data_IF_399238818279
#
_entry.id   IF_399238818279
#
_cell.length_a   1.000
_cell.length_b   1.000
_cell.length_c   1.000
_cell.angle_alpha   90.00
_cell.angle_beta   90.00
_cell.angle_gamma   90.00
#
_symmetry.space_group_name_H-M   'P 1'
#
loop_
_entity.id
_entity.type
_entity.pdbx_description
1 polymer ?
#
# COMPACT_ATOMS: atom_id res chain seq x y z
N UNK A 1 -14.21 -5.50 -17.96
CA UNK A 1 -13.05 -5.67 -17.51
C UNK A 1 -12.98 -7.23 -16.83
N UNK A 2 -11.69 -8.26 -16.82
CA UNK A 2 -12.36 -9.50 -16.13
C UNK A 2 -11.93 -8.88 -14.90
N UNK A 3 -12.63 -9.90 -13.27
CA UNK A 3 -11.72 -9.51 -12.48
C UNK A 3 -10.66 -9.54 -11.74
N UNK A 4 -9.42 -10.07 -12.64
CA UNK A 4 -8.34 -9.89 -12.55
C UNK A 4 -7.66 -8.31 -12.30
N UNK A 5 -8.31 -8.33 -13.90
CA UNK A 5 -7.58 -6.84 -14.63
C UNK A 5 -8.34 -5.79 -13.38
N UNK A 6 -9.63 -5.99 -12.71
CA UNK A 6 -9.91 -5.04 -11.82
C UNK A 6 -9.18 -4.84 -10.65
N UNK A 7 -9.23 -5.91 -9.90
CA UNK A 7 -8.07 -5.87 -9.17
C UNK A 7 -6.52 -5.74 -9.39
N UNK A 8 -5.98 -5.68 -10.63
CA UNK A 8 -4.67 -5.21 -11.07
C UNK A 8 -4.71 -3.56 -11.06
N UNK A 9 -6.17 -3.17 -11.75
CA UNK A 9 -6.34 -1.74 -12.03
C UNK A 9 -6.24 -1.08 -10.26
N UNK A 10 -7.00 -1.47 -9.44
CA UNK A 10 -7.16 -1.29 -8.50
C UNK A 10 -5.52 -0.98 -7.24
N UNK A 11 -5.28 -2.03 -7.98
CA UNK A 11 -3.52 -2.64 -7.19
C UNK A 11 -3.02 -0.76 -7.93
N UNK A 12 -2.71 -0.86 -8.98
CA UNK A 12 -1.90 0.36 -10.22
C UNK A 12 -2.82 1.47 -9.58
N UNK A 13 -3.63 2.44 -9.15
CA UNK A 13 -4.26 3.24 -8.69
C UNK A 13 -3.83 3.83 -7.26
N UNK A 14 -3.82 2.19 -6.09
CA UNK A 14 -3.57 2.64 -4.94
C UNK A 14 -1.55 2.88 -4.26
N UNK A 15 -1.13 2.24 -5.44
CA UNK A 15 0.35 1.91 -5.64
C UNK A 15 1.32 2.84 -6.21
N UNK A 16 0.77 3.34 -7.51
CA UNK A 16 1.79 4.57 -8.01
C UNK A 16 2.39 5.63 -7.40
N UNK A 17 0.81 6.23 -6.81
CA UNK A 17 0.43 7.16 -5.62
C UNK A 17 1.99 7.53 -4.19
N UNK A 18 2.06 6.28 -4.13
CA UNK A 18 2.82 5.28 -3.16
C UNK A 18 4.08 5.03 -3.15
N UNK A 19 4.35 4.64 -4.83
CA UNK A 19 5.72 4.71 -5.10
C UNK A 19 6.04 5.86 -5.41
N UNK A 20 5.41 6.59 -5.78
CA UNK A 20 6.36 8.35 -6.23
C UNK A 20 6.41 8.74 -4.88
N UNK A 21 5.51 8.92 -3.93
CA UNK A 21 5.55 9.45 -2.28
C UNK A 21 7.21 8.81 -1.78
N UNK A 22 7.52 7.26 -2.05
CA UNK A 22 8.58 6.60 -1.10
C UNK A 22 9.74 7.38 -2.35
N UNK A 23 9.96 7.46 -3.68
CA UNK A 23 11.05 7.90 -4.04
C UNK A 23 11.28 9.65 -4.25
N UNK A 24 10.14 10.09 -4.46
CA UNK A 24 9.98 11.66 -4.52
C UNK A 24 10.28 12.23 -2.77
N UNK A 25 9.52 11.67 -1.97
CA UNK A 25 9.23 12.33 -0.64
C UNK A 25 9.66 11.54 0.35
N UNK A 26 10.59 11.11 0.33
CA UNK A 26 10.82 9.66 1.22
C UNK A 26 10.81 10.41 3.07
N UNK A 27 11.12 11.40 3.16
CA UNK A 27 10.88 12.00 4.52
C UNK A 27 9.30 12.36 4.76
N UNK A 28 8.39 11.93 4.28
CA UNK A 28 6.86 11.92 4.36
C UNK A 28 6.86 10.56 4.90
N UNK A 29 7.70 9.52 4.33
CA UNK A 29 7.36 8.48 5.04
C UNK A 29 7.69 7.80 6.37
N UNK A 30 9.00 8.72 6.26
CA UNK A 30 9.71 8.74 7.42
C UNK A 30 10.07 9.74 8.25
N UNK A 31 10.00 10.49 9.12
CA UNK A 31 10.52 11.87 9.91
C UNK A 31 11.58 11.77 10.47
N UNK A 32 12.94 12.53 10.45
CA UNK A 32 14.04 12.52 10.83
C UNK A 32 15.08 11.41 10.37
N UNK A 33 14.51 10.73 8.87
CA UNK A 33 15.01 8.94 8.36
C UNK A 33 16.71 9.07 8.34
N UNK A 34 17.78 8.87 8.27
CA UNK A 34 18.91 8.95 8.38
C UNK A 34 19.63 8.68 6.38
N UNK A 35 20.56 9.33 6.07
CA UNK A 35 20.64 9.08 4.61
C UNK A 35 20.47 7.65 4.45
N UNK A 36 20.84 6.63 5.23
CA UNK A 36 20.90 5.36 4.79
C UNK A 36 19.20 4.64 4.67
N UNK A 37 18.81 5.10 5.71
CA UNK A 37 16.97 4.77 5.62
C UNK A 37 16.58 5.70 4.58
N UNK A 38 16.97 6.86 4.21
CA UNK A 38 16.36 7.32 2.84
C UNK A 38 16.48 6.94 1.24
N UNK A 39 17.85 6.17 1.12
CA UNK A 39 17.73 5.26 0.23
C UNK A 39 17.60 3.63 0.14
N UNK A 40 17.03 3.27 1.81
CA UNK A 40 16.39 1.70 1.77
C UNK A 40 14.67 2.67 1.14
N UNK A 41 13.89 4.11 1.58
CA UNK A 41 12.91 3.90 0.93
C UNK A 41 12.74 4.43 -0.54
N UNK A 42 13.91 4.85 -0.75
CA UNK A 42 13.65 5.00 -2.27
C UNK A 42 13.70 3.50 -2.74
N UNK A 43 14.57 2.66 -2.21
CA UNK A 43 14.40 1.44 -3.05
C UNK A 43 13.25 0.67 -3.24
N UNK A 44 12.53 0.69 -2.02
CA UNK A 44 11.42 0.35 -2.00
C UNK A 44 10.43 1.05 -2.56
N UNK A 45 10.48 2.53 -2.79
CA UNK A 45 9.91 2.55 -3.81
C UNK A 45 9.88 2.52 -5.51
N UNK A 46 11.54 2.11 -5.71
CA UNK A 46 11.33 1.54 -6.79
C UNK A 46 11.31 0.18 -7.15
N UNK A 47 10.92 -0.84 -5.94
CA UNK A 47 10.30 -1.80 -6.06
C UNK A 47 8.50 -1.74 -6.24
N UNK A 48 8.27 -0.68 -5.59
CA UNK A 48 7.16 -0.66 -5.87
C UNK A 48 6.34 -0.08 -7.22
N UNK A 49 7.67 0.82 -7.72
CA UNK A 49 7.30 1.20 -9.17
C UNK A 49 7.19 -0.06 -10.20
N UNK A 50 8.17 -1.04 -10.29
CA UNK A 50 8.60 -2.23 -10.66
C UNK A 50 7.26 -2.96 -10.96
N UNK A 51 6.65 -3.63 -9.41
CA UNK A 51 5.28 -4.22 -9.56
C UNK A 51 3.99 -3.45 -10.25
N UNK A 52 3.77 -1.90 -10.12
CA UNK A 52 3.22 -1.09 -10.77
C UNK A 52 3.42 -1.21 -12.38
N UNK A 53 4.30 -1.62 -12.88
CA UNK A 53 5.24 -1.44 -14.64
C UNK A 53 4.47 -3.05 -14.99
N UNK A 54 4.93 -4.27 -14.33
CA UNK A 54 4.19 -5.35 -14.25
C UNK A 54 2.78 -5.74 -14.57
N UNK A 55 1.71 -4.68 -13.95
CA UNK A 55 0.41 -4.66 -13.58
C UNK A 55 0.27 -3.73 -14.75
N UNK A 56 1.05 -2.58 -15.50
CA UNK A 56 0.42 -2.14 -16.46
C UNK A 56 0.63 -3.05 -17.86
N UNK A 57 1.64 -3.78 -17.82
CA UNK A 57 2.35 -4.69 -19.15
C UNK A 57 0.86 -5.64 -19.24
N UNK A 58 0.75 -6.47 -17.97
CA UNK A 58 -0.65 -7.21 -18.42
C UNK A 58 -1.84 -6.62 -18.40
N UNK A 59 -2.29 -5.24 -17.57
CA UNK A 59 -3.26 -4.74 -18.44
C UNK A 59 -3.49 -4.15 -19.45
N UNK A 60 -2.26 -3.36 -20.38
CA UNK A 60 -1.84 -3.46 -21.81
C UNK A 60 -2.16 -4.35 -22.77
N UNK A 61 -1.78 -5.21 -22.58
CA UNK A 61 -1.62 -6.93 -22.68
C UNK A 61 -3.11 -7.43 -23.58
N UNK A 62 -2.65 -8.11 -25.11
CA UNK A 62 -4.03 -8.23 -25.34
C UNK A 62 -4.55 -9.68 -24.16
N UNK A 63 -5.83 -10.34 -24.02
CA UNK A 63 -6.61 -10.39 -22.86
C UNK A 63 -5.73 -12.37 -23.55
N UNK A 64 -4.82 -12.79 -22.47
CA UNK A 64 -4.55 -14.21 -22.40
C UNK A 64 -5.84 -15.34 -22.93
N UNK A 65 -5.29 -16.40 -23.53
CA UNK A 65 -6.35 -17.38 -23.53
C UNK A 65 -6.12 -18.07 -22.16
N UNK A 66 -5.30 -18.22 -21.15
CA UNK A 66 -5.90 -18.56 -20.16
C UNK A 66 -4.86 -18.06 -18.68
N UNK A 67 -6.15 -17.43 -18.01
CA UNK A 67 -5.96 -16.09 -17.41
C UNK A 67 -4.68 -16.72 -16.12
N UNK A 68 -4.50 -17.77 -15.85
CA UNK A 68 -3.57 -18.40 -14.84
C UNK A 68 -2.63 -18.13 -14.46
N UNK A 69 -2.10 -17.68 -15.42
CA UNK A 69 -0.77 -16.44 -14.98
C UNK A 69 -0.91 -15.59 -13.92
N UNK A 70 -2.46 -14.24 -14.83
CA UNK A 70 -2.62 -13.09 -14.06
C UNK A 70 -3.22 -13.61 -12.71
N UNK A 71 -3.29 -14.70 -12.40
CA UNK A 71 -4.44 -15.06 -10.83
C UNK A 71 -3.31 -15.21 -10.34
N UNK A 72 -1.76 -15.89 -10.90
CA UNK A 72 -0.53 -16.38 -9.68
C UNK A 72 -0.26 -14.64 -9.75
N UNK A 73 -0.15 -13.55 -10.11
CA UNK A 73 0.74 -12.71 -9.91
C UNK A 73 -0.39 -11.78 -9.52
N UNK A 74 -1.46 -11.88 -9.19
CA UNK A 74 -2.57 -11.00 -8.25
C UNK A 74 -2.39 -11.81 -6.98
N UNK A 75 -2.42 -13.13 -6.63
CA UNK A 75 -2.12 -13.92 -5.31
C UNK A 75 -0.66 -13.16 -4.87
N UNK A 76 0.29 -13.33 -5.32
CA UNK A 76 2.01 -12.60 -5.32
C UNK A 76 1.76 -11.09 -4.81
N UNK A 77 0.83 -10.05 -5.67
CA UNK A 77 0.91 -9.01 -5.35
C UNK A 77 -0.06 -8.61 -3.84
N UNK A 78 -1.18 -9.75 -4.04
CA UNK A 78 -2.02 -9.46 -2.74
C UNK A 78 -1.31 -9.86 -1.78
N UNK A 79 -0.44 -10.26 -1.63
CA UNK A 79 0.27 -10.99 -0.28
C UNK A 79 0.86 -9.41 0.42
N UNK A 80 1.87 -8.24 -0.57
CA UNK A 80 2.29 -7.40 -0.53
C UNK A 80 1.35 -6.22 0.29
N UNK A 81 -0.06 -6.46 0.29
CA UNK A 81 -1.13 -5.58 0.84
C UNK A 81 -0.56 -5.86 2.33
N UNK A 82 -0.73 -6.81 3.16
CA UNK A 82 -0.65 -7.35 4.30
C UNK A 82 0.63 -6.47 5.45
N UNK A 83 1.84 -6.07 4.58
CA UNK A 83 2.56 -5.28 4.73
C UNK A 83 2.26 -3.22 5.77
N UNK A 84 1.42 -2.93 4.62
CA UNK A 84 1.06 -1.44 4.63
C UNK A 84 -0.09 -1.87 5.34
N UNK A 85 -0.86 -2.68 5.18
CA UNK A 85 -1.98 -3.51 6.40
C UNK A 85 -1.54 -3.32 7.94
N UNK A 86 -0.16 -3.79 8.23
CA UNK A 86 0.10 -3.96 9.65
C UNK A 86 0.74 -2.66 10.10
N UNK A 87 1.22 -1.64 8.63
CA UNK A 87 2.09 -0.73 9.25
C UNK A 87 0.85 0.68 9.50
N UNK A 88 -0.42 0.29 8.80
CA UNK A 88 -1.40 1.57 9.34
C UNK A 88 -2.10 1.05 10.48
N UNK A 89 -2.08 0.01 11.31
CA UNK A 89 -2.46 -0.62 12.30
C UNK A 89 -1.83 -0.35 13.49
N UNK A 90 -0.23 -0.23 13.62
CA UNK A 90 0.37 -0.07 14.26
C UNK A 90 0.30 1.55 14.00
N UNK A 91 0.70 2.40 13.48
CA UNK A 91 0.15 3.62 13.51
C UNK A 91 -1.12 4.34 14.43
N UNK A 92 -2.06 3.30 14.24
CA UNK A 92 -3.24 3.31 14.49
C UNK A 92 -4.02 3.37 16.20
N UNK A 93 -3.02 2.06 16.99
CA UNK A 93 -2.31 1.85 18.34
C UNK A 93 -1.83 2.92 18.76
N UNK A 94 -0.86 3.58 17.82
CA UNK A 94 0.03 4.35 18.62
C UNK A 94 -0.30 5.92 19.09
N UNK A 95 -1.33 6.01 18.01
CA UNK A 95 -2.55 7.19 18.30
C UNK A 95 -3.34 7.01 19.36
N UNK A 96 -3.77 5.60 19.43
CA UNK A 96 -4.68 5.71 20.79
C UNK A 96 -4.21 5.69 22.07
N UNK A 97 -2.89 5.34 22.12
CA UNK A 97 -2.64 5.07 23.43
C UNK A 97 -1.92 6.50 23.57
N UNK A 98 -1.30 7.67 22.58
CA UNK A 98 -1.22 8.85 22.83
C UNK A 98 -2.61 10.17 23.61
N UNK A 99 -3.86 9.48 22.98
CA UNK A 99 -5.10 10.14 23.29
C UNK A 99 -4.94 9.48 24.47
N UNK A 100 -4.97 8.56 25.15
CA UNK A 100 -5.34 8.09 26.83
C UNK A 100 -4.56 8.57 27.48
N UNK A 101 -2.97 8.89 27.17
CA UNK A 101 -2.27 9.27 28.14
C UNK A 101 -2.09 10.66 28.20
N UNK A 102 -3.34 11.27 27.75
CA UNK A 102 -3.18 12.80 27.75
C UNK A 102 -4.76 13.66 28.26
N UNK A 103 -5.23 13.15 29.75
CA UNK A 103 -6.10 13.55 30.53
C UNK A 103 -4.74 14.44 31.22
N UNK A 104 -6.05 15.63 30.87
CA UNK A 104 -5.75 16.69 32.11
C UNK A 104 -4.44 17.59 32.02
N UNK A 105 -3.84 18.42 31.02
CA UNK A 105 -2.66 19.52 31.53
C UNK A 105 -2.61 19.92 30.28
N UNK A 106 -2.92 21.41 30.74
CA UNK A 106 -2.54 22.50 30.28
C UNK A 106 -0.99 22.87 30.15
N UNK A 107 -0.70 22.63 28.75
CA UNK A 107 0.87 22.91 28.75
C UNK A 107 1.04 23.24 27.12
N UNK A 108 1.38 23.87 26.59
CA UNK A 108 2.00 24.76 25.43
C UNK A 108 3.40 24.37 24.86
N UNK A 109 3.17 23.56 23.86
CA UNK A 109 4.56 23.53 22.98
C UNK A 109 4.46 22.57 21.70
N UNK A 110 4.05 23.68 20.79
CA UNK A 110 4.42 23.42 19.64
C UNK A 110 3.70 22.29 18.75
N UNK A 111 2.53 22.65 18.12
CA UNK A 111 2.09 21.82 16.73
C UNK A 111 3.15 21.19 16.04
N UNK A 112 3.54 20.01 15.72
CA UNK A 112 4.84 19.57 15.28
C UNK A 112 3.61 18.92 14.34
N UNK A 113 3.98 19.70 13.02
CA UNK A 113 2.70 19.41 12.06
C UNK A 113 3.28 17.93 11.41
N UNK A 114 2.30 17.39 11.87
CA UNK A 114 2.40 15.94 11.11
C UNK A 114 1.77 16.08 9.60
N UNK A 115 2.97 16.14 9.20
CA UNK A 115 2.39 16.37 7.75
C UNK A 115 1.64 14.77 7.04
N UNK A 116 0.35 15.55 7.12
CA UNK A 116 -0.63 14.30 7.13
C UNK A 116 -0.44 13.48 5.61
N UNK A 117 0.04 12.03 5.94
CA UNK A 117 0.04 11.55 4.20
C UNK A 117 -1.65 11.09 4.14
N UNK A 118 -1.67 11.35 3.15
CA UNK A 118 -2.92 11.61 2.30
C UNK A 118 -3.87 10.55 2.66
N UNK A 119 -5.02 10.67 3.34
CA UNK A 119 -5.99 9.78 3.88
C UNK A 119 -5.45 9.50 5.36
N UNK A 120 -4.55 9.90 5.68
CA UNK A 120 -4.07 9.10 7.34
C UNK A 120 -4.52 7.71 7.64
N UNK A 121 -3.82 7.13 9.22
CA UNK A 121 -3.49 5.64 8.34
C UNK A 121 -5.17 4.45 8.80
N UNK A 122 -6.14 5.21 9.15
CA UNK A 122 -7.59 4.69 8.87
C UNK A 122 -7.81 4.35 7.53
N UNK A 123 -7.29 5.29 6.55
CA UNK A 123 -7.84 5.10 4.96
C UNK A 123 -6.93 3.96 4.63
N UNK A 124 -5.58 4.20 4.97
CA UNK A 124 -4.43 3.44 4.33
C UNK A 124 -5.04 2.20 4.57
N UNK A 125 -5.36 1.41 5.63
CA UNK A 125 -5.70 0.37 6.27
C UNK A 125 -7.01 -0.26 5.10
N UNK A 126 -7.47 0.48 4.89
CA UNK A 126 -8.71 0.33 4.48
C UNK A 126 -8.60 0.09 3.34
N UNK A 127 -8.39 0.86 2.42
CA UNK A 127 -7.66 0.70 1.01
C UNK A 127 -6.94 -0.30 0.95
N UNK A 128 -5.42 -0.77 1.26
CA UNK A 128 -4.94 -1.83 1.41
C UNK A 128 -5.94 -3.41 1.87
N UNK A 129 -7.19 -3.31 2.16
CA UNK A 129 -7.49 -4.21 2.92
C UNK A 129 -8.28 -4.93 1.62
N UNK A 130 -8.65 -3.94 1.06
CA UNK A 130 -9.70 -3.86 0.06
C UNK A 130 -8.88 -4.13 -0.91
N UNK A 131 -8.01 -3.97 -1.93
CA UNK A 131 -7.04 -4.30 -2.25
C UNK A 131 -5.87 -5.76 -2.17
N UNK A 132 -5.95 -6.29 -0.61
CA UNK A 132 -5.73 -7.95 -0.32
C UNK A 132 -7.15 -8.63 -0.82
N UNK A 133 -8.16 -7.83 -0.74
CA UNK A 133 -9.36 -8.65 -1.17
C UNK A 133 -9.44 -8.95 -2.40
N UNK A 134 -9.69 -7.95 -3.36
CA UNK A 134 -9.66 -8.12 -4.70
C UNK A 134 -8.72 -8.84 -5.02
N UNK A 135 -7.27 -8.79 -5.12
CA UNK A 135 -6.32 -9.90 -5.37
C UNK A 135 -6.53 -11.12 -4.83
N UNK A 136 -6.51 -11.22 -3.70
CA UNK A 136 -6.40 -12.74 -3.15
C UNK A 136 -7.67 -13.85 -3.67
N UNK A 137 -8.82 -12.71 -3.36
CA UNK A 137 -10.20 -13.33 -3.85
C UNK A 137 -10.74 -13.31 -5.30
N UNK A 138 -10.05 -12.70 -6.62
CA UNK A 138 -9.81 -13.11 -7.79
C UNK A 138 -9.01 -13.90 -8.35
N UNK A 139 -7.50 -14.14 -7.91
CA UNK A 139 -6.76 -14.97 -8.07
C UNK A 139 -7.37 -16.28 -7.36
N UNK A 140 -7.87 -16.51 -6.42
CA UNK A 140 -7.77 -17.86 -5.92
C UNK A 140 -9.73 -18.44 -6.92
N UNK A 141 -10.68 -17.21 -6.82
CA UNK A 141 -11.64 -17.99 -7.59
C UNK A 141 -11.20 -18.32 -8.85
N UNK A 142 -10.00 -18.14 -9.68
CA UNK A 142 -9.66 -18.60 -11.12
C UNK A 142 -8.85 -20.16 -10.35
N UNK A 143 -8.02 -20.41 -9.60
CA UNK A 143 -7.46 -21.24 -9.22
C UNK A 143 -8.30 -22.26 -8.84
N UNK A 144 -9.42 -22.19 -8.15
CA UNK A 144 -9.86 -23.03 -7.28
C UNK A 144 -11.31 -23.40 -8.17
N UNK A 145 -11.61 -23.20 -9.37
CA UNK A 145 -12.46 -23.26 -9.80
C UNK A 145 -12.19 -25.03 -11.09
N UNK A 146 -11.03 -25.90 -10.69
CA UNK A 146 -10.77 -27.19 -11.00
C UNK A 146 -10.94 -28.61 -9.97
#
# INVERSE_FOLDING_TARGET
MTPLKQALTLHLLTEVPASLSFLLAPHAQLLGASPEATLILRNLGGLLMATNLVCLAVLLAKPPSDDRLTARLCLCLGTYHVWPIARAWVRMRLRRGAHEGSGSGSGGGGVREEKKVLGGPVVHFVVHVICLLAMVGSGGMVLLRE
#
